data_IF_302194737889
#
_entry.id   IF_302194737889
#
_cell.length_a   1.000
_cell.length_b   1.000
_cell.length_c   1.000
_cell.angle_alpha   90.00
_cell.angle_beta   90.00
_cell.angle_gamma   90.00
#
_symmetry.space_group_name_H-M   'P 1'
#
loop_
_entity.id
_entity.type
_entity.pdbx_description
1 polymer ?
#
# COMPACT_ATOMS: atom_id res chain seq x y z
N UNK A 1 4.06 13.03 10.34
CA UNK A 1 3.70 11.96 9.32
C UNK A 1 2.49 11.47 9.65
N UNK A 2 1.28 11.82 8.54
CA UNK A 2 -0.35 11.55 8.43
C UNK A 2 -0.35 9.79 8.08
N UNK A 3 -1.28 9.13 8.37
CA UNK A 3 -1.22 7.71 8.08
C UNK A 3 -2.85 7.54 7.15
N UNK A 4 -1.90 6.67 6.11
CA UNK A 4 -3.15 6.95 4.87
C UNK A 4 -3.89 5.16 4.94
N UNK A 5 -5.39 5.52 4.95
CA UNK A 5 -6.11 4.20 4.93
C UNK A 5 -5.46 2.42 4.72
N UNK A 6 -5.98 2.23 4.87
CA UNK A 6 -5.60 0.55 4.79
C UNK A 6 -6.80 -0.22 3.95
N UNK A 7 -6.88 -0.92 2.98
CA UNK A 7 -8.05 -2.42 2.67
C UNK A 7 -8.22 -3.20 3.85
N UNK A 8 -8.62 -3.99 3.83
CA UNK A 8 -9.28 -4.77 4.86
C UNK A 8 -8.30 -6.08 3.81
N UNK A 9 -8.45 -6.66 2.67
CA UNK A 9 -8.05 -8.01 2.17
C UNK A 9 -6.88 -7.51 0.94
N UNK A 10 -6.56 -6.39 0.68
CA UNK A 10 -5.72 -6.21 -0.41
C UNK A 10 -4.41 -6.85 -0.09
N UNK A 11 -3.99 -7.64 -1.21
CA UNK A 11 -2.12 -8.10 -0.92
C UNK A 11 -1.18 -7.62 0.13
N UNK A 12 -1.12 -6.08 -0.59
CA UNK A 12 0.09 -5.34 0.08
C UNK A 12 -0.31 -4.20 1.57
N UNK A 13 -1.46 -3.60 1.32
CA UNK A 13 -1.73 -3.23 2.50
C UNK A 13 -3.26 -3.84 3.37
N UNK A 14 -3.07 -4.82 2.90
CA UNK A 14 -4.84 -5.37 3.36
C UNK A 14 -4.17 -5.81 4.75
N UNK A 15 -5.28 -5.04 5.60
CA UNK A 15 -5.15 -5.29 7.62
C UNK A 15 -5.55 -6.86 8.45
N UNK A 16 -6.55 -7.67 7.34
CA UNK A 16 -7.19 -8.75 7.50
C UNK A 16 -6.72 -9.81 6.54
N UNK A 17 -6.21 -10.02 5.35
CA UNK A 17 -5.06 -10.65 4.16
C UNK A 17 -4.15 -11.47 4.99
N UNK A 18 -4.18 -13.08 5.53
CA UNK A 18 -3.18 -13.55 6.10
C UNK A 18 -2.40 -13.68 5.26
N UNK A 19 -2.52 -13.54 3.81
CA UNK A 19 -1.53 -13.92 3.10
C UNK A 19 -0.81 -12.84 2.62
N UNK A 20 -1.02 -11.46 3.00
CA UNK A 20 -0.55 -10.28 2.67
C UNK A 20 0.43 -9.56 3.49
N UNK A 21 0.91 -8.26 2.34
CA UNK A 21 2.44 -8.34 3.48
C UNK A 21 2.42 -6.50 4.20
N UNK A 22 1.01 -6.61 4.68
CA UNK A 22 0.40 -5.36 5.85
C UNK A 22 1.43 -4.27 6.10
N UNK A 23 2.16 -3.62 4.63
CA UNK A 23 2.58 -1.93 4.62
C UNK A 23 1.75 -1.41 5.24
N UNK A 24 2.24 -0.51 5.79
CA UNK A 24 1.47 0.86 5.98
C UNK A 24 2.43 2.04 5.42
N UNK A 25 1.46 3.10 4.89
CA UNK A 25 1.37 3.90 4.47
C UNK A 25 1.51 5.38 5.06
N UNK A 26 2.38 6.34 5.16
CA UNK A 26 1.92 7.62 5.69
C UNK A 26 2.84 8.66 4.75
N UNK A 27 1.54 10.13 5.17
CA UNK A 27 2.14 10.68 4.22
C UNK A 27 3.16 11.85 5.04
N UNK A 28 4.32 12.17 4.52
CA UNK A 28 5.24 13.37 4.94
C UNK A 28 5.56 13.67 4.18
N UNK A 29 6.87 15.01 4.46
CA UNK A 29 7.46 15.60 4.18
C UNK A 29 8.54 15.80 3.51
N UNK A 30 9.77 15.83 2.06
CA UNK A 30 10.88 16.22 2.45
C UNK A 30 11.76 17.42 2.93
N UNK A 31 12.97 17.89 3.19
CA UNK A 31 13.64 18.38 4.01
C UNK A 31 13.09 19.90 3.13
N UNK A 32 12.58 20.03 1.78
CA UNK A 32 11.93 21.06 1.05
C UNK A 32 11.22 21.23 1.21
N UNK A 33 9.89 20.62 1.63
CA UNK A 33 8.79 20.80 1.96
C UNK A 33 7.62 19.92 0.59
N UNK A 34 8.45 19.49 -0.12
CA UNK A 34 7.90 18.51 -1.19
C UNK A 34 7.00 17.21 -0.26
N UNK A 35 5.68 17.07 -0.60
CA UNK A 35 5.33 16.11 -0.13
C UNK A 35 5.60 14.65 -0.69
N UNK A 36 5.53 13.39 0.37
CA UNK A 36 6.21 12.55 -0.25
C UNK A 36 4.88 11.45 0.83
N UNK A 37 5.10 9.87 0.10
CA UNK A 37 4.66 8.63 0.82
C UNK A 37 5.40 7.65 1.20
N UNK A 38 6.08 7.63 2.35
CA UNK A 38 6.54 6.51 3.19
C UNK A 38 5.67 5.08 3.66
N UNK A 39 6.35 4.01 2.90
CA UNK A 39 5.79 2.71 2.83
C UNK A 39 6.70 1.84 3.77
N UNK A 40 5.98 1.55 5.35
CA UNK A 40 6.44 1.03 5.97
C UNK A 40 6.30 -0.34 6.82
N UNK A 41 7.38 -1.25 6.00
CA UNK A 41 6.66 -3.10 6.29
C UNK A 41 8.07 -3.73 6.56
N UNK A 42 7.59 -4.61 7.31
CA UNK A 42 9.01 -5.97 7.28
C UNK A 42 8.98 -6.31 6.48
N UNK A 43 9.78 -7.45 5.68
CA UNK A 43 10.08 -8.87 4.75
C UNK A 43 9.84 -10.14 6.08
N UNK A 44 9.41 -10.89 5.17
CA UNK A 44 9.02 -12.45 5.69
C UNK A 44 9.39 -13.53 4.96
N UNK A 45 9.57 -14.51 5.72
CA UNK A 45 10.06 -15.58 4.84
C UNK A 45 9.32 -16.23 3.87
N UNK A 46 8.01 -16.24 3.84
CA UNK A 46 7.11 -16.12 2.82
C UNK A 46 7.09 -14.89 1.75
N UNK A 47 7.69 -14.02 1.90
CA UNK A 47 7.93 -13.19 0.77
C UNK A 47 9.17 -13.42 -0.05
N UNK A 48 9.93 -14.41 0.42
CA UNK A 48 11.24 -14.92 -0.48
C UNK A 48 11.15 -15.01 -1.62
N UNK A 49 12.18 -14.70 -2.31
CA UNK A 49 12.73 -14.97 -3.59
C UNK A 49 14.01 -15.74 -3.99
N UNK A 50 14.85 -15.19 -3.18
CA UNK A 50 16.02 -15.74 -3.27
C UNK A 50 16.72 -15.97 -2.06
N UNK A 51 17.27 -17.55 -1.50
CA UNK A 51 17.63 -17.04 -0.23
C UNK A 51 17.73 -15.97 0.28
N UNK A 52 17.21 -15.42 1.31
CA UNK A 52 17.05 -13.96 2.43
C UNK A 52 16.73 -12.93 1.45
N UNK A 53 16.38 -12.84 0.52
CA UNK A 53 16.08 -11.67 -0.62
C UNK A 53 13.88 -11.65 -0.54
N UNK A 54 14.14 -10.45 -0.64
CA UNK A 54 12.74 -10.47 -1.01
C UNK A 54 12.49 -10.74 -2.57
N UNK A 55 10.98 -11.48 -3.11
CA UNK A 55 10.57 -11.77 -4.06
C UNK A 55 10.28 -10.08 -5.03
N UNK A 56 11.08 -10.39 -5.92
CA UNK A 56 11.14 -9.04 -6.85
C UNK A 56 9.85 -8.54 -6.97
N UNK A 57 8.86 -9.15 -7.43
CA UNK A 57 6.97 -9.04 -7.52
C UNK A 57 6.34 -8.44 -6.41
N UNK A 58 6.84 -9.24 -5.01
CA UNK A 58 6.34 -8.75 -3.99
C UNK A 58 6.47 -7.19 -3.49
N UNK A 59 8.50 -6.85 -3.73
CA UNK A 59 8.51 -5.29 -3.52
C UNK A 59 7.99 -4.43 -4.52
N UNK A 60 7.51 -4.69 -6.10
CA UNK A 60 7.34 -4.27 -6.95
C UNK A 60 5.72 -3.81 -6.43
N UNK A 61 5.17 -4.54 -6.03
CA UNK A 61 3.81 -4.35 -5.58
C UNK A 61 3.48 -3.45 -4.71
N UNK A 62 4.69 -3.38 -3.87
CA UNK A 62 5.15 -2.37 -2.59
C UNK A 62 4.98 -0.87 -3.08
N UNK A 63 5.92 -1.03 -4.47
CA UNK A 63 6.10 0.39 -4.99
C UNK A 63 5.26 0.79 -5.76
N UNK A 64 4.41 -0.48 -6.55
CA UNK A 64 3.34 0.12 -6.96
C UNK A 64 2.05 0.68 -6.24
N UNK A 65 1.91 0.42 -5.28
CA UNK A 65 0.38 0.82 -4.51
C UNK A 65 1.25 2.12 -3.46
N UNK A 66 2.50 2.19 -3.21
CA UNK A 66 3.12 3.66 -3.31
C UNK A 66 3.09 4.00 -3.83
N UNK A 67 3.18 4.85 -5.45
CA UNK A 67 3.59 5.39 -6.47
C UNK A 67 2.04 5.86 -6.51
N UNK A 68 0.78 4.70 -6.63
CA UNK A 68 -0.60 5.40 -6.73
C UNK A 68 -1.06 6.23 -5.45
N UNK A 69 -0.48 5.63 -4.63
CA UNK A 69 -1.04 6.36 -2.84
C UNK A 69 -0.45 8.17 -3.73
N UNK A 70 1.20 7.70 -3.60
CA UNK A 70 1.42 9.12 -4.23
C UNK A 70 0.89 10.42 -4.95
N UNK A 71 0.42 10.01 -6.14
CA UNK A 71 -0.27 10.52 -6.69
C UNK A 71 -1.26 11.03 -6.44
N UNK A 72 -2.07 10.73 -5.17
CA UNK A 72 -3.77 10.81 -4.58
C UNK A 72 -3.27 11.05 -3.15
N UNK A 73 -2.27 11.96 -2.82
CA UNK A 73 -2.11 12.44 -1.82
C UNK A 73 -2.95 13.99 -1.83
N UNK A 74 -3.45 13.49 -0.26
CA UNK A 74 -4.78 14.66 -0.08
C UNK A 74 -6.24 14.51 -0.40
N UNK A 75 -6.49 13.81 -1.01
CA UNK A 75 -7.66 12.59 -1.60
C UNK A 75 -8.07 11.89 -0.53
N UNK A 76 -7.33 11.57 0.53
CA UNK A 76 -7.38 10.82 1.42
C UNK A 76 -8.74 11.01 2.14
N UNK A 77 -9.52 12.17 1.84
CA UNK A 77 -10.77 12.18 2.70
C UNK A 77 -12.12 12.45 1.94
N UNK A 78 -11.83 11.62 0.51
CA UNK A 78 -13.07 11.35 -0.67
C UNK A 78 -13.57 10.17 -0.77
N UNK A 79 -13.15 9.28 0.05
CA UNK A 79 -13.58 8.05 -0.12
C UNK A 79 -13.53 7.11 1.14
N UNK A 80 -13.63 7.61 2.54
CA UNK A 80 -14.50 6.88 3.17
C UNK A 80 -15.72 6.49 3.65
N UNK A 81 -16.76 7.37 3.28
CA UNK A 81 -18.36 7.01 3.17
C UNK A 81 -18.18 6.54 1.42
N UNK A 82 -18.48 4.97 1.37
CA UNK A 82 -19.08 4.71 0.81
C UNK A 82 -19.39 3.02 0.29
N UNK A 83 -19.93 2.23 0.66
CA UNK A 83 -19.71 0.56 0.49
C UNK A 83 -19.77 0.50 -1.02
N UNK A 84 -19.65 -0.75 -1.29
CA UNK A 84 -19.60 -1.38 -2.31
C UNK A 84 -18.76 -1.35 -3.76
N UNK A 85 -17.57 -1.45 -3.89
CA UNK A 85 -16.74 -2.05 -5.58
C UNK A 85 -16.34 -3.10 -5.05
N UNK A 86 -16.80 -4.56 -5.07
CA UNK A 86 -16.01 -5.73 -5.33
C UNK A 86 -16.01 -5.97 -6.91
N UNK A 87 -15.65 -5.36 -7.16
CA UNK A 87 -15.38 -5.97 -8.67
C UNK A 87 -13.18 -5.78 -8.85
N UNK A 88 -13.17 -7.29 -8.90
CA UNK A 88 -11.30 -7.15 -9.77
C UNK A 88 -12.15 -7.37 -11.23
N UNK A 89 -11.76 -6.80 -11.77
CA UNK A 89 -12.11 -6.52 -13.28
C UNK A 89 -13.56 -6.50 -13.97
N UNK A 90 -13.85 -5.67 -14.59
CA UNK A 90 -14.67 -5.37 -15.74
C UNK A 90 -16.24 -4.55 -15.33
N UNK A 91 -16.39 -3.58 -15.80
CA UNK A 91 -17.26 -2.94 -15.68
C UNK A 91 -18.75 -3.65 -16.16
N UNK A 92 -19.74 -3.76 -15.45
CA UNK A 92 -20.95 -3.75 -15.61
C UNK A 92 -22.01 -3.23 -14.68
#
# INVERSE_FOLDING_TARGET
MRKQPNSHHCFICGVKNVAGVHVRFYETETGDGTPEVLARFTGQPQHQGYPGRMHGGVAMGILDETIGRAVNIGDADSGADDAHTMTWGVTG
#
